data_IF_376345979625
#
_entry.id   IF_376345979625
#
_cell.length_a   1.000
_cell.length_b   1.000
_cell.length_c   1.000
_cell.angle_alpha   90.00
_cell.angle_beta   90.00
_cell.angle_gamma   90.00
#
_symmetry.space_group_name_H-M   'P 1'
#
loop_
_entity.id
_entity.type
_entity.pdbx_description
1 polymer ?
#
# COMPACT_ATOMS: atom_id res chain seq x y z
N UNK A 1 -27.79 12.58 7.38
CA UNK A 1 -28.32 13.34 6.32
C UNK A 1 -28.08 12.47 4.86
N UNK A 2 -28.59 12.48 3.64
CA UNK A 2 -28.47 12.05 2.33
C UNK A 2 -26.68 12.52 2.03
N UNK A 3 -26.22 13.27 2.72
CA UNK A 3 -25.18 13.98 2.50
C UNK A 3 -24.12 13.07 3.38
N UNK A 4 -23.72 12.24 3.72
CA UNK A 4 -22.83 11.27 4.11
C UNK A 4 -21.15 11.47 3.19
N UNK A 5 -20.58 12.45 3.72
CA UNK A 5 -19.42 13.05 2.80
C UNK A 5 -18.74 11.54 2.38
N UNK A 6 -18.55 11.17 1.28
CA UNK A 6 -17.28 10.07 0.78
C UNK A 6 -16.32 10.56 1.68
N UNK A 7 -15.55 9.47 2.42
CA UNK A 7 -14.34 9.31 3.00
C UNK A 7 -13.38 9.51 2.07
N UNK A 8 -13.73 9.18 0.99
CA UNK A 8 -12.45 9.57 0.07
C UNK A 8 -13.13 9.95 -1.98
N UNK A 9 -12.35 10.25 -2.47
CA UNK A 9 -12.76 10.87 -4.00
C UNK A 9 -11.40 10.06 -4.62
N UNK A 10 -12.00 10.03 -6.31
CA UNK A 10 -10.74 9.47 -7.20
C UNK A 10 -9.99 11.29 -7.24
N UNK A 11 -8.68 10.48 -7.33
CA UNK A 11 -7.53 11.79 -7.45
C UNK A 11 -7.14 12.70 -6.01
N UNK A 12 -7.64 12.01 -5.15
CA UNK A 12 -7.33 12.13 -4.24
C UNK A 12 -5.87 11.80 -3.28
N UNK A 13 -5.16 12.30 -2.81
CA UNK A 13 -3.60 11.77 -2.21
C UNK A 13 -4.27 11.40 -0.77
N UNK A 14 -4.01 10.25 0.08
CA UNK A 14 -3.93 9.41 1.18
C UNK A 14 -2.64 9.39 1.70
N UNK A 15 -2.18 9.72 3.09
CA UNK A 15 -1.45 9.38 3.58
C UNK A 15 -1.59 7.76 4.53
N UNK A 16 -0.41 7.48 4.94
CA UNK A 16 -0.38 6.40 6.09
C UNK A 16 -1.45 6.55 6.84
N UNK A 17 -2.14 5.66 7.07
CA UNK A 17 -3.00 5.19 8.36
C UNK A 17 -4.75 6.19 8.23
N UNK A 18 -5.09 6.82 7.17
CA UNK A 18 -5.95 7.17 6.65
C UNK A 18 -6.84 7.01 5.76
N UNK A 19 -8.36 6.83 6.69
CA UNK A 19 -9.66 6.07 6.95
C UNK A 19 -10.35 6.65 5.35
N UNK A 20 -10.28 5.43 4.30
CA UNK A 20 -10.44 4.85 2.94
C UNK A 20 -12.16 5.05 3.15
N UNK A 21 -12.32 4.10 4.55
CA UNK A 21 -14.07 3.46 4.03
C UNK A 21 -14.53 3.18 5.19
N UNK A 22 -15.87 2.42 5.62
CA UNK A 22 -16.15 1.76 6.45
C UNK A 22 -16.93 0.52 6.13
N UNK A 23 -16.10 -0.41 6.66
CA UNK A 23 -16.66 -1.94 6.07
C UNK A 23 -18.11 -2.26 6.89
N UNK A 24 -19.61 -2.38 7.09
CA UNK A 24 -20.08 -3.06 7.97
C UNK A 24 -20.24 -4.85 7.99
N UNK A 25 -19.49 -5.41 9.01
CA UNK A 25 -19.92 -6.87 8.60
C UNK A 25 -20.25 -7.27 10.16
N UNK A 26 -21.71 -8.39 10.44
CA UNK A 26 -22.21 -8.56 11.57
C UNK A 26 -23.05 -7.42 12.43
N UNK A 27 -23.01 -6.21 12.06
CA UNK A 27 -23.22 -5.09 12.97
C UNK A 27 -21.75 -4.58 13.84
N UNK A 28 -20.96 -4.81 13.38
CA UNK A 28 -19.99 -4.00 13.53
C UNK A 28 -18.98 -3.48 12.23
N UNK A 29 -19.08 -1.81 12.76
CA UNK A 29 -18.37 -1.25 11.69
C UNK A 29 -16.76 -1.01 11.66
N UNK A 30 -15.87 -1.41 10.49
CA UNK A 30 -14.59 -1.29 10.85
C UNK A 30 -14.37 -0.82 9.91
N UNK A 31 -13.02 0.24 10.19
CA UNK A 31 -12.40 1.29 9.53
C UNK A 31 -11.21 0.96 8.65
N UNK A 32 -11.70 0.75 7.44
CA UNK A 32 -10.69 0.77 6.10
C UNK A 32 -9.82 1.61 5.91
N UNK A 33 -7.94 1.04 6.78
CA UNK A 33 -6.98 2.71 6.47
C UNK A 33 -6.11 2.17 5.66
N UNK A 34 -5.52 2.94 5.05
CA UNK A 34 -4.17 3.27 3.91
C UNK A 34 -3.42 2.86 4.77
N UNK A 35 -2.54 1.81 3.63
CA UNK A 35 -1.18 1.16 4.35
C UNK A 35 -0.14 1.72 3.78
N UNK A 36 0.17 2.82 2.90
CA UNK A 36 1.03 3.45 2.63
C UNK A 36 0.47 4.89 1.74
N UNK A 37 1.26 5.75 2.13
CA UNK A 37 1.01 6.70 0.81
C UNK A 37 0.77 6.88 -0.35
N UNK A 38 -0.10 7.34 -0.91
CA UNK A 38 -0.38 7.17 -2.37
C UNK A 38 -1.62 8.29 -2.89
N UNK A 39 -2.11 7.93 -4.03
CA UNK A 39 -3.24 8.67 -4.60
C UNK A 39 -4.38 7.80 -4.84
N UNK A 40 -5.64 8.13 -4.99
CA UNK A 40 -6.23 7.17 -4.63
C UNK A 40 -6.86 7.26 -6.53
N UNK A 41 -6.67 6.25 -7.42
CA UNK A 41 -6.68 6.13 -8.44
C UNK A 41 -8.02 5.64 -8.84
N UNK A 42 -8.76 5.02 -8.34
CA UNK A 42 -10.20 4.29 -8.85
C UNK A 42 -11.00 3.55 -7.48
N UNK A 43 -12.29 4.64 -7.47
CA UNK A 43 -12.86 3.78 -6.57
C UNK A 43 -13.76 2.35 -7.08
N UNK A 44 -13.35 0.90 -6.77
CA UNK A 44 -14.24 0.19 -7.73
C UNK A 44 -15.59 -0.35 -7.29
N UNK A 45 -15.90 0.23 -5.98
CA UNK A 45 -17.86 0.27 -5.59
C UNK A 45 -18.69 1.31 -6.06
N UNK A 46 -19.43 0.86 -6.56
CA UNK A 46 -20.60 2.48 -6.59
C UNK A 46 -20.87 3.15 -5.40
N UNK A 47 -20.53 4.53 -5.63
CA UNK A 47 -20.67 5.65 -4.51
C UNK A 47 -22.30 5.00 -4.09
N UNK A 48 -22.46 4.70 -2.70
CA UNK A 48 -23.69 4.42 -2.07
C UNK A 48 -23.85 3.98 -0.58
N UNK A 49 -24.41 4.02 0.47
CA UNK A 49 -24.85 3.59 1.77
C UNK A 49 -25.45 1.98 1.49
N UNK A 50 -24.89 1.26 1.22
CA UNK A 50 -24.73 -0.14 2.00
C UNK A 50 -24.79 -1.66 0.39
N UNK A 51 -23.24 -1.34 -0.25
CA UNK A 51 -23.57 -1.91 -1.39
C UNK A 51 -22.32 -3.48 -0.26
N UNK A 52 -22.93 -4.12 -0.66
CA UNK A 52 -22.76 -5.92 -0.45
C UNK A 52 -21.39 -6.02 -1.05
N UNK A 53 -20.50 -6.48 -0.33
CA UNK A 53 -18.67 -6.60 -1.15
C UNK A 53 -18.49 -8.12 -0.56
N UNK A 54 -17.64 -8.44 -1.33
CA UNK A 54 -17.26 -10.39 -0.83
C UNK A 54 -15.90 -10.21 -0.71
N UNK A 55 -15.12 -11.24 -0.05
CA UNK A 55 -14.10 -11.40 0.17
C UNK A 55 -13.28 -11.54 -1.28
N UNK A 56 -11.77 -10.87 -1.62
CA UNK A 56 -11.34 -10.79 -2.37
C UNK A 56 -11.87 -10.00 -3.32
N UNK A 57 -13.04 -9.19 -3.19
CA UNK A 57 -13.25 -7.95 -3.85
C UNK A 57 -12.51 -6.94 -3.88
N UNK A 58 -12.16 -6.22 -4.75
CA UNK A 58 -11.43 -4.82 -5.11
C UNK A 58 -12.32 -3.81 -4.79
N UNK A 59 -11.60 -2.87 -3.53
CA UNK A 59 -12.43 -1.65 -3.36
C UNK A 59 -11.77 -0.64 -4.08
N UNK A 60 -10.54 -0.46 -3.70
CA UNK A 60 -10.08 0.88 -3.90
C UNK A 60 -8.72 0.33 -4.66
N UNK A 61 -8.20 1.26 -5.50
CA UNK A 61 -7.20 1.22 -6.57
C UNK A 61 -6.46 2.40 -6.13
N UNK A 62 -5.22 2.06 -5.82
CA UNK A 62 -4.52 3.25 -5.16
C UNK A 62 -3.11 3.29 -6.11
N UNK A 63 -2.55 4.48 -6.32
CA UNK A 63 -1.06 4.38 -6.59
C UNK A 63 -0.42 5.06 -5.55
N UNK A 64 0.96 4.16 -5.45
CA UNK A 64 1.25 4.79 -4.63
C UNK A 64 2.48 5.64 -4.59
N UNK A 65 2.78 6.53 -3.41
CA UNK A 65 3.15 7.44 -4.41
C UNK A 65 5.28 7.40 -3.93
N UNK A 66 5.23 6.85 -3.35
CA UNK A 66 7.04 5.73 -2.72
C UNK A 66 7.01 4.93 -4.20
N UNK A 67 7.65 5.21 -5.16
CA UNK A 67 8.08 3.57 -5.63
C UNK A 67 8.12 2.38 -4.97
N UNK A 68 7.55 1.51 -5.28
CA UNK A 68 8.21 -0.03 -3.94
C UNK A 68 9.55 0.03 -4.32
N UNK A 69 9.98 -0.38 -3.07
CA UNK A 69 11.25 -0.17 -3.06
C UNK A 69 12.16 -1.53 -3.79
N UNK A 70 11.28 -1.77 -4.91
CA UNK A 70 12.23 -3.12 -5.72
C UNK A 70 13.67 -2.40 -5.55
N UNK A 71 14.13 -2.65 -4.56
CA UNK A 71 15.75 -2.84 -5.04
C UNK A 71 15.97 -3.50 -6.37
N UNK A 72 16.64 -2.87 -7.56
CA UNK A 72 16.25 -3.49 -8.58
C UNK A 72 16.90 -4.61 -8.69
N UNK A 73 16.84 -5.85 -9.37
CA UNK A 73 17.62 -6.95 -9.56
C UNK A 73 19.37 -6.53 -9.77
N UNK A 74 19.40 -5.59 -10.50
CA UNK A 74 21.04 -4.69 -10.19
C UNK A 74 21.68 -3.98 -8.92
N UNK A 75 20.54 -3.73 -8.20
CA UNK A 75 21.21 -2.97 -6.84
C UNK A 75 21.43 -4.42 -5.87
N UNK A 76 20.72 -5.19 -6.02
CA UNK A 76 20.37 -6.55 -5.20
C UNK A 76 21.73 -7.35 -5.29
N UNK A 77 22.52 -7.51 -6.71
CA UNK A 77 23.58 -7.50 -7.02
C UNK A 77 24.60 -7.24 -6.77
N UNK A 78 24.67 -5.95 -6.62
CA UNK A 78 26.16 -5.20 -6.60
C UNK A 78 26.22 -5.20 -5.04
N UNK A 79 24.85 -5.02 -4.11
CA UNK A 79 25.07 -4.93 -2.54
C UNK A 79 25.34 -6.43 -1.96
N UNK A 80 25.57 -7.76 -3.18
CA UNK A 80 25.74 -8.88 -2.46
C UNK A 80 27.12 -9.01 -2.61
N UNK A 81 27.58 -8.55 -4.45
CA UNK A 81 29.09 -8.68 -4.43
C UNK A 81 29.79 -8.05 -3.65
N UNK A 82 29.49 -6.70 -3.17
CA UNK A 82 30.38 -5.81 -2.34
C UNK A 82 30.80 -6.83 -1.09
N UNK A 83 29.13 -6.88 -0.40
CA UNK A 83 29.40 -7.65 1.08
C UNK A 83 29.86 -9.17 0.75
N UNK A 84 29.99 -9.57 -0.20
CA UNK A 84 30.52 -11.19 -0.28
C UNK A 84 32.03 -10.75 -0.36
N UNK A 85 32.45 -9.50 -1.23
CA UNK A 85 34.09 -9.39 -1.18
C UNK A 85 34.56 -8.53 0.02
N UNK A 86 33.66 -8.04 0.84
CA UNK A 86 33.89 -7.53 2.68
C UNK A 86 34.64 -8.73 3.10
N UNK A 87 33.45 -9.82 3.28
CA UNK A 87 33.50 -10.70 3.76
C UNK A 87 34.75 -12.11 3.51
N UNK A 88 35.06 -11.94 1.87
CA UNK A 88 36.20 -12.69 1.72
C UNK A 88 37.62 -11.78 1.97
N UNK A 89 37.59 -10.80 2.17
CA UNK A 89 38.85 -9.76 2.82
C UNK A 89 39.14 -10.22 4.01
N UNK A 90 37.82 -10.42 4.64
CA UNK A 90 37.58 -10.71 6.33
C UNK A 90 38.35 -12.04 6.98
N UNK A 91 37.70 -13.19 5.57
CA UNK A 91 38.22 -14.18 5.90
C UNK A 91 39.74 -14.85 5.37
N UNK A 92 40.32 -14.19 4.55
CA UNK A 92 41.51 -13.89 3.80
C UNK A 92 42.19 -13.19 4.27
N UNK A 93 42.79 -12.01 5.20
CA UNK A 93 43.84 -11.26 5.31
C UNK A 93 44.75 -11.66 4.86
N UNK A 94 45.21 -10.89 3.83
CA UNK A 94 46.27 -10.43 3.24
C UNK A 94 47.58 -10.57 4.00
N UNK A 95 48.38 -11.53 4.24
CA UNK A 95 49.28 -11.70 4.77
C UNK A 95 50.58 -10.42 4.03
#
# INVERSE_FOLDING_TARGET
TPEAEEYVREGQHIEEGDVLGLLEVMKMFNQIRAEFPGTIRKICVEAGSGIIVSSGQSLFLLDPDVPPVTETEEEIFKKQQEQTTSIMQNIYPAN
#
